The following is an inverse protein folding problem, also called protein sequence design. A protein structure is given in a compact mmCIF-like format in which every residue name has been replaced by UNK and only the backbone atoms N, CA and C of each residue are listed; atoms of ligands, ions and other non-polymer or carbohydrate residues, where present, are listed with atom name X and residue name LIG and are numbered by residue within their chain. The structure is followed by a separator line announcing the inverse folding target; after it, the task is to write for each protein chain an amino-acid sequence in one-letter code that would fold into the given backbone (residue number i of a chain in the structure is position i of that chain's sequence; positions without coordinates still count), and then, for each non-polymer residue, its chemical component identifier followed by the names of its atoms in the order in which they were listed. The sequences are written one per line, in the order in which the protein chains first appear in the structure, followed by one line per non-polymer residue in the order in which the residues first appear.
data_IF_307218403763
#
_entry.id   IF_307218403763
#
_cell.length_a   1.000
_cell.length_b   1.000
_cell.length_c   1.000
_cell.angle_alpha   90.00
_cell.angle_beta   90.00
_cell.angle_gamma   90.00
#
_symmetry.space_group_name_H-M   'P 1'
#
loop_
_entity.id
_entity.type
_entity.pdbx_description
1 polymer ?
#
# COMPACT_ATOMS: atom_id res chain seq x y z
N UNK A 1 -4.93 2.62 -9.20
CA UNK A 1 -4.87 0.58 -9.32
C UNK A 1 -4.36 0.47 -8.04
N UNK A 2 -3.95 -1.07 -8.50
CA UNK A 2 -3.38 -1.73 -7.56
C UNK A 2 -1.93 -1.64 -7.19
N UNK A 3 -1.55 -1.61 -5.81
CA UNK A 3 0.08 -1.36 -4.79
C UNK A 3 0.95 -2.38 -4.93
N UNK A 4 0.63 -3.52 -6.24
CA UNK A 4 1.39 -4.47 -7.10
C UNK A 4 2.17 -5.57 -6.08
N UNK A 5 1.33 -5.52 -5.03
CA UNK A 5 1.04 -6.71 -4.03
C UNK A 5 0.86 -8.37 -4.28
N UNK A 6 0.18 -8.22 -5.60
CA UNK A 6 0.23 -9.38 -6.30
C UNK A 6 0.85 -9.82 -6.99
N UNK A 7 2.49 -8.75 -7.31
CA UNK A 7 3.28 -9.15 -8.73
C UNK A 7 4.65 -10.19 -7.23
N UNK A 8 5.25 -10.99 -8.15
CA UNK A 8 6.27 -11.91 -7.96
C UNK A 8 7.33 -11.05 -7.38
N UNK A 9 7.38 -11.69 -5.80
CA UNK A 9 8.02 -11.39 -4.86
C UNK A 9 9.71 -11.23 -5.10
N UNK A 10 10.22 -12.02 -5.94
CA UNK A 10 11.53 -11.86 -6.63
C UNK A 10 11.96 -10.58 -7.50
N UNK A 11 10.85 -10.44 -8.46
CA UNK A 11 11.03 -9.20 -9.16
C UNK A 11 10.38 -8.11 -8.95
N UNK A 12 9.71 -7.77 -7.77
CA UNK A 12 8.77 -6.63 -6.86
C UNK A 12 9.23 -7.16 -5.41
N UNK A 13 10.56 -6.91 -4.73
CA UNK A 13 10.51 -6.70 -3.33
C UNK A 13 9.55 -5.63 -2.89
N UNK A 14 9.43 -5.81 -1.78
CA UNK A 14 8.23 -5.18 -0.83
C UNK A 14 8.92 -3.74 -0.60
N UNK A 15 10.31 -3.41 -0.59
CA UNK A 15 11.25 -2.39 -0.51
C UNK A 15 10.42 -1.58 -1.83
N UNK A 16 10.96 -1.94 -2.61
CA UNK A 16 10.78 -1.47 -4.07
C UNK A 16 8.95 -0.91 -4.65
N UNK A 17 7.94 -1.79 -3.72
CA UNK A 17 6.30 -1.80 -3.94
C UNK A 17 6.48 -0.29 -3.32
N UNK A 18 6.94 -0.31 -2.00
CA UNK A 18 6.69 0.97 -0.75
C UNK A 18 7.06 1.91 -1.59
N UNK A 19 8.63 2.00 -2.17
CA UNK A 19 9.46 3.43 -2.69
C UNK A 19 8.55 3.46 -3.76
N UNK A 20 7.79 2.60 -4.71
CA UNK A 20 7.68 3.29 -5.51
C UNK A 20 6.00 4.28 -5.56
N UNK A 21 5.33 3.41 -4.42
CA UNK A 21 3.81 4.05 -4.07
C UNK A 21 3.78 5.15 -3.13
N UNK A 22 5.10 5.47 -2.21
CA UNK A 22 5.41 6.75 -1.79
C UNK A 22 5.83 7.47 -2.56
N UNK A 23 6.46 7.23 -3.82
CA UNK A 23 6.72 8.63 -4.43
C UNK A 23 5.69 8.94 -5.61
N UNK A 24 4.90 7.96 -6.23
CA UNK A 24 4.10 8.16 -6.91
C UNK A 24 3.00 8.10 -7.12
N UNK A 25 1.98 7.67 -5.45
CA UNK A 25 0.70 7.95 -5.54
C UNK A 25 0.68 9.92 -5.48
N UNK A 26 -0.83 10.29 -6.18
CA UNK A 26 -0.95 12.15 -6.18
C UNK A 26 -2.23 12.09 -5.82
N UNK A 27 -2.73 13.41 -5.53
CA UNK A 27 -4.05 13.54 -4.96
C UNK A 27 -5.08 13.55 -6.30
N UNK A 28 -6.31 12.34 -5.70
CA UNK A 28 -7.71 11.95 -6.52
C UNK A 28 -7.02 10.70 -7.34
N UNK A 29 -5.93 9.93 -7.02
CA UNK A 29 -5.68 8.90 -6.99
C UNK A 29 -6.33 7.57 -6.10
N UNK A 30 -6.87 6.73 -6.55
CA UNK A 30 -7.66 5.78 -6.18
C UNK A 30 -6.54 4.25 -6.10
N UNK A 31 -6.74 4.00 -4.95
CA UNK A 31 -5.18 2.80 -4.60
C UNK A 31 -6.17 1.73 -4.07
N UNK A 32 -5.56 0.46 -4.25
CA UNK A 32 -6.21 -1.17 -3.58
C UNK A 32 -5.26 -1.49 -3.41
N UNK A 33 -4.96 -2.45 -2.48
CA UNK A 33 -3.71 -3.33 -2.30
C UNK A 33 -4.67 -4.90 -1.31
N UNK A 34 -4.12 -5.71 -1.19
CA UNK A 34 -4.59 -6.84 -0.45
C UNK A 34 -3.83 -7.10 0.44
N UNK A 35 -4.43 -7.45 2.08
CA UNK A 35 -3.59 -7.12 3.38
C UNK A 35 -3.22 -8.79 3.30
N UNK A 36 -2.93 -9.76 3.17
CA UNK A 36 -2.67 -10.81 3.21
C UNK A 36 -2.52 -11.89 1.91
N UNK A 37 -2.56 -11.55 0.48
CA UNK A 37 -1.66 -12.49 -0.22
C UNK A 37 -0.66 -13.43 0.36
N UNK A 38 -1.21 -14.55 0.17
CA UNK A 38 -0.69 -15.78 0.73
C UNK A 38 0.80 -15.96 -0.50
N UNK A 39 0.75 -15.49 -1.14
CA UNK A 39 2.08 -15.57 -2.14
C UNK A 39 3.52 -14.96 -2.35
N UNK A 40 3.13 -14.04 -1.00
CA UNK A 40 4.56 -12.84 -1.11
C UNK A 40 5.05 -13.85 0.07
N UNK A 41 6.64 -13.47 -0.44
CA UNK A 41 7.48 -14.16 0.77
C UNK A 41 7.60 -13.67 2.26
N UNK A 42 7.90 -11.84 2.29
CA UNK A 42 6.83 -11.31 3.29
C UNK A 42 5.48 -10.67 3.13
N UNK A 43 4.90 -10.88 4.16
CA UNK A 43 3.38 -10.37 3.46
C UNK A 43 3.33 -8.97 3.71
N UNK A 44 2.58 -8.49 2.79
CA UNK A 44 2.72 -7.20 2.45
C UNK A 44 1.54 -6.08 3.50
N UNK A 45 1.37 -6.27 4.23
CA UNK A 45 0.57 -5.27 5.26
C UNK A 45 1.68 -5.21 6.60
N UNK A 46 2.61 -5.76 7.26
CA UNK A 46 3.19 -5.72 8.22
C UNK A 46 4.39 -5.09 7.82
N UNK A 47 4.32 -5.40 6.30
CA UNK A 47 5.99 -5.12 5.68
C UNK A 47 6.18 -3.76 5.23
N UNK A 48 4.59 -3.50 4.77
CA UNK A 48 4.62 -2.34 3.67
C UNK A 48 3.35 -1.02 4.06
N UNK A 49 2.63 -1.39 4.97
CA UNK A 49 1.33 -0.47 4.63
C UNK A 49 1.07 0.63 6.02
N UNK A 50 2.27 0.04 7.27
CA UNK A 50 2.29 0.99 8.25
C UNK A 50 3.91 2.30 7.57
N UNK A 51 4.62 2.03 6.84
CA UNK A 51 5.53 2.57 6.61
C UNK A 51 4.77 3.68 5.45
N UNK A 52 4.01 3.12 4.33
CA UNK A 52 3.08 3.78 3.18
C UNK A 52 2.53 5.37 3.94
N UNK A 53 1.97 4.20 4.84
CA UNK A 53 1.04 5.36 5.56
C UNK A 53 1.87 6.84 6.32
N UNK A 54 3.09 6.40 6.86
CA UNK A 54 3.80 7.48 7.45
C UNK A 54 4.61 8.32 6.56
N UNK A 55 4.52 7.68 5.22
CA UNK A 55 5.45 8.36 3.88
C UNK A 55 4.61 9.24 3.31
N UNK A 56 3.07 8.57 3.13
CA UNK A 56 2.33 10.00 2.82
C UNK A 56 1.72 11.11 3.74
N UNK A 57 1.60 10.57 4.81
CA UNK A 57 1.17 12.15 5.37
C UNK A 57 2.32 12.64 5.52
N UNK A 58 4.09 12.54 5.65
CA UNK A 58 4.92 13.44 5.27
C UNK A 58 4.87 13.53 4.31
N UNK A 59 3.97 13.48 3.45
CA UNK A 59 3.81 14.71 1.78
C UNK A 59 2.22 15.38 2.13
N UNK A 60 1.79 15.41 3.23
CA UNK A 60 0.86 16.11 3.74
C UNK A 60 -0.57 15.42 3.03
N UNK A 61 -0.70 14.06 3.32
CA UNK A 61 -1.76 13.55 3.01
C UNK A 61 -2.22 13.15 4.34
N UNK A 62 -3.78 13.16 4.36
CA UNK A 62 -4.70 12.52 5.63
C UNK A 62 -5.41 11.57 5.41
N UNK A 63 -5.35 10.38 6.32
CA UNK A 63 -6.28 9.24 6.52
C UNK A 63 -7.11 9.22 7.43
N UNK A 64 -8.45 8.03 7.05
CA UNK A 64 -9.19 8.02 7.89
C UNK A 64 -9.75 6.68 7.39
N UNK A 65 -10.55 5.37 8.44
CA UNK A 65 -10.91 4.72 7.73
C UNK A 65 -12.28 5.33 7.54
N UNK A 66 -12.97 4.05 6.23
CA UNK A 66 -13.83 3.98 5.54
C UNK A 66 -15.19 4.37 6.59
N UNK A 67 -16.45 5.02 6.57
CA UNK A 67 -17.57 5.43 7.37
C UNK A 67 -17.72 3.70 7.69
N UNK A 68 -18.73 3.41 8.40
CA UNK A 68 -19.39 2.35 8.34
C UNK A 68 -20.56 2.35 7.76
N UNK A 69 -21.14 1.07 6.67
CA UNK A 69 -22.21 1.40 6.17
C UNK A 69 -23.19 0.04 6.88
N UNK A 70 -24.16 0.98 7.24
CA UNK A 70 -25.23 0.13 8.16
C UNK A 70 -26.21 -0.56 7.03
N UNK A 71 -25.96 -1.79 7.21
CA UNK A 71 -26.33 -2.96 6.19
C UNK A 71 -28.03 -3.21 6.41
#
# INVERSE_FOLDING_TARGET
GFLGDELSSQTHPNKMLLDKASSQLQDGDITMAHLGIWSRKDPWAPAVLEQLIINLKGRGFCFATLPKQDK
#
